data_IF_717576693199
#
_entry.id   IF_717576693199
#
_cell.length_a   1.000
_cell.length_b   1.000
_cell.length_c   1.000
_cell.angle_alpha   90.00
_cell.angle_beta   90.00
_cell.angle_gamma   90.00
#
_symmetry.space_group_name_H-M   'P 1'
#
loop_
_entity.id
_entity.type
_entity.pdbx_description
1 polymer ?
#
# COMPACT_ATOMS: atom_id res chain seq x y z
N UNK A 1 -0.02 10.50 -26.43
CA UNK A 1 -0.89 9.35 -26.11
C UNK A 1 -1.34 9.20 -24.94
N UNK A 2 -2.72 8.92 -25.16
CA UNK A 2 -3.12 9.50 -23.60
C UNK A 2 -2.69 9.20 -22.16
N UNK A 3 -2.91 9.94 -21.35
CA UNK A 3 -2.37 10.22 -20.13
C UNK A 3 -2.56 8.86 -19.52
N UNK A 4 -1.95 7.87 -18.41
CA UNK A 4 -1.96 6.75 -18.20
C UNK A 4 -2.66 7.58 -16.24
N UNK A 5 -3.23 7.10 -15.94
CA UNK A 5 -3.96 6.74 -14.80
C UNK A 5 -3.35 6.39 -13.89
N UNK A 6 -2.80 7.01 -12.91
CA UNK A 6 -2.42 6.40 -11.50
C UNK A 6 -3.76 6.10 -10.53
N UNK A 7 -3.43 4.89 -10.27
CA UNK A 7 -3.97 4.87 -8.69
C UNK A 7 -3.94 4.15 -7.96
N UNK A 8 -3.15 4.94 -6.59
CA UNK A 8 -2.90 4.10 -5.58
C UNK A 8 -3.66 3.71 -4.19
N UNK A 9 -3.49 2.58 -3.65
CA UNK A 9 -4.28 1.44 -2.56
C UNK A 9 -3.03 1.29 -1.56
N UNK A 10 -3.29 2.32 -0.93
CA UNK A 10 -2.31 2.02 0.81
C UNK A 10 -3.19 2.05 1.72
N UNK A 11 -2.47 1.78 3.02
CA UNK A 11 -3.05 1.70 4.38
C UNK A 11 -2.67 0.67 5.29
N UNK A 12 -3.06 0.04 6.08
CA UNK A 12 -2.83 -0.80 7.13
C UNK A 12 -2.43 -2.05 6.36
N UNK A 13 -1.65 -2.79 7.23
CA UNK A 13 -1.70 -4.46 7.03
C UNK A 13 -2.58 -5.46 6.93
N UNK A 14 -2.74 -5.88 6.27
CA UNK A 14 -3.72 -7.01 6.35
C UNK A 14 -5.36 -6.16 6.41
N UNK A 15 -5.19 -4.77 5.38
CA UNK A 15 -6.44 -4.29 5.42
C UNK A 15 -7.05 -4.59 4.15
N UNK A 16 -6.51 -5.69 3.40
CA UNK A 16 -7.62 -6.36 1.89
C UNK A 16 -6.76 -5.40 0.75
N UNK A 17 -5.83 -4.79 0.72
CA UNK A 17 -5.09 -3.71 -0.62
C UNK A 17 -5.03 -4.90 -1.60
N UNK A 18 -3.97 -5.65 -1.28
CA UNK A 18 -3.53 -6.42 -2.44
C UNK A 18 -4.69 -7.32 -2.78
N UNK A 19 -6.05 -7.70 -2.15
CA UNK A 19 -7.13 -8.57 -2.95
C UNK A 19 -7.73 -7.27 -3.43
N UNK A 20 -8.11 -6.42 -2.84
CA UNK A 20 -8.83 -5.07 -3.60
C UNK A 20 -8.32 -4.70 -4.94
N UNK A 21 -6.88 -4.31 -5.08
CA UNK A 21 -6.04 -4.39 -6.45
C UNK A 21 -6.19 -5.50 -7.39
N UNK A 22 -5.65 -6.72 -6.87
CA UNK A 22 -6.03 -7.68 -7.83
C UNK A 22 -7.44 -7.84 -8.10
N UNK A 23 -8.43 -7.40 -7.61
CA UNK A 23 -10.02 -7.75 -8.28
C UNK A 23 -10.20 -6.62 -9.36
N UNK A 24 -9.69 -5.86 -9.40
CA UNK A 24 -9.58 -4.39 -10.29
C UNK A 24 -9.44 -5.37 -11.89
N UNK A 25 -8.30 -6.38 -11.81
CA UNK A 25 -8.35 -6.79 -13.19
C UNK A 25 -9.38 -7.79 -13.93
N UNK A 26 -10.58 -8.20 -12.78
CA UNK A 26 -11.93 -7.88 -13.66
C UNK A 26 -12.54 -7.71 -14.28
N UNK A 27 -12.56 -6.04 -13.91
CA UNK A 27 -13.44 -5.20 -14.32
C UNK A 27 -12.54 -4.03 -15.61
N UNK A 28 -11.12 -3.75 -15.39
CA UNK A 28 -10.20 -3.34 -16.68
C UNK A 28 -9.81 -4.06 -17.41
N UNK A 29 -9.93 -3.99 -18.69
CA UNK A 29 -8.77 -4.84 -19.45
C UNK A 29 -7.28 -4.34 -19.44
N UNK A 30 -6.97 -3.02 -19.62
CA UNK A 30 -5.93 -2.18 -19.43
C UNK A 30 -5.11 -1.77 -18.32
N UNK A 31 -4.92 -2.79 -17.56
CA UNK A 31 -4.32 -2.53 -16.06
C UNK A 31 -3.11 -3.13 -16.13
N UNK A 32 -2.13 -2.32 -15.18
CA UNK A 32 -1.19 -3.55 -14.44
C UNK A 32 -1.36 -3.00 -12.84
N UNK A 33 -0.37 -3.60 -11.80
CA UNK A 33 -0.61 -3.34 -10.55
C UNK A 33 0.76 -3.90 -10.61
N UNK A 34 1.56 -2.49 -9.22
CA UNK A 34 2.61 -2.89 -8.48
C UNK A 34 2.85 -3.16 -7.10
N UNK A 35 3.16 -3.76 -6.60
CA UNK A 35 2.81 -4.90 -5.07
C UNK A 35 4.18 -3.80 -4.59
N UNK A 36 4.30 -2.72 -3.64
CA UNK A 36 5.52 -2.72 -2.92
C UNK A 36 6.47 -3.45 -2.23
N UNK A 37 5.52 -4.37 -1.70
CA UNK A 37 6.22 -5.89 -1.27
C UNK A 37 7.02 -6.23 -2.19
N UNK A 38 6.97 -6.16 -3.55
CA UNK A 38 8.19 -7.01 -4.14
C UNK A 38 9.16 -6.17 -4.56
N UNK A 39 9.84 -5.00 -3.71
CA UNK A 39 10.37 -4.23 -3.55
C UNK A 39 11.08 -3.78 -2.43
N UNK A 40 11.52 -4.60 -1.61
CA UNK A 40 11.93 -4.77 -0.02
C UNK A 40 13.31 -5.21 -0.62
N UNK A 41 14.17 -4.46 0.24
CA UNK A 41 15.48 -4.34 0.15
C UNK A 41 16.19 -5.75 0.38
N UNK A 42 17.04 -6.84 -0.56
CA UNK A 42 16.90 -8.60 -0.60
C UNK A 42 18.55 -8.79 0.55
N UNK A 43 19.08 -7.61 0.14
CA UNK A 43 20.76 -7.52 1.01
C UNK A 43 20.65 -6.92 2.36
N UNK A 44 21.02 -7.62 3.00
CA UNK A 44 20.77 -7.06 4.79
C UNK A 44 21.55 -5.79 4.99
N UNK A 45 22.13 -5.43 4.63
CA UNK A 45 24.01 -5.09 4.77
C UNK A 45 23.65 -3.62 5.10
N UNK A 46 22.67 -2.21 4.57
CA UNK A 46 23.04 -1.19 4.86
C UNK A 46 21.74 0.08 4.46
N UNK A 47 20.39 -0.95 4.52
CA UNK A 47 19.42 0.06 4.64
C UNK A 47 18.32 -0.18 5.44
N UNK A 48 18.44 -1.45 6.27
CA UNK A 48 17.32 -2.20 7.16
C UNK A 48 17.93 -1.80 8.34
N UNK A 49 17.02 -0.76 8.82
CA UNK A 49 17.31 -0.50 10.31
C UNK A 49 16.89 -1.61 11.50
N UNK A 50 17.94 -2.15 12.01
CA UNK A 50 17.99 -3.47 13.03
C UNK A 50 17.11 -2.94 14.62
N UNK A 51 16.41 -3.72 14.40
CA UNK A 51 15.55 -3.92 16.26
C UNK A 51 16.87 -5.24 17.24
N UNK A 52 17.98 -4.53 17.70
CA UNK A 52 18.18 -5.36 18.21
C UNK A 52 17.66 -6.29 19.32
N UNK A 53 17.10 -5.69 20.01
CA UNK A 53 16.27 -6.28 20.98
C UNK A 53 15.25 -7.52 20.29
N UNK A 54 14.88 -7.33 19.31
CA UNK A 54 14.03 -8.86 18.89
C UNK A 54 14.85 -9.58 17.84
N UNK A 55 16.32 -9.33 17.59
CA UNK A 55 16.76 -9.84 16.51
C UNK A 55 16.41 -9.58 15.41
N UNK A 56 15.96 -8.65 15.47
CA UNK A 56 15.11 -8.40 13.69
C UNK A 56 15.14 -7.10 13.06
N UNK A 57 14.61 -7.13 11.90
CA UNK A 57 14.60 -5.79 11.50
C UNK A 57 13.46 -4.74 11.61
N UNK A 58 13.48 -3.65 10.76
CA UNK A 58 11.87 -2.80 11.06
C UNK A 58 11.50 -2.54 9.42
N UNK A 59 11.29 -4.06 9.14
CA UNK A 59 10.25 -4.16 7.62
C UNK A 59 9.13 -3.03 7.67
N UNK A 60 8.05 -2.76 8.51
CA UNK A 60 6.95 -1.55 8.32
C UNK A 60 7.98 0.00 8.15
N UNK A 61 9.10 -0.16 7.93
CA UNK A 61 9.50 1.55 7.26
C UNK A 61 10.26 1.51 6.33
N UNK A 62 9.70 2.61 5.20
CA UNK A 62 10.37 3.46 3.73
C UNK A 62 11.54 2.65 3.08
N UNK A 63 12.40 2.86 4.30
CA UNK A 63 13.60 2.21 3.79
C UNK A 63 14.33 1.33 4.26
N UNK A 64 13.32 0.10 4.38
CA UNK A 64 13.05 -1.44 3.97
C UNK A 64 12.89 -1.35 2.40
N UNK A 65 12.70 -0.40 1.67
CA UNK A 65 11.85 -1.20 0.21
C UNK A 65 13.12 -0.31 -0.52
N UNK A 66 13.92 -1.04 -1.80
CA UNK A 66 14.05 0.11 -3.05
C UNK A 66 12.99 1.21 -3.52
N UNK A 67 12.67 2.00 -3.17
CA UNK A 67 11.33 2.86 -3.89
C UNK A 67 12.41 2.87 -5.32
N UNK A 68 13.62 3.60 -5.39
CA UNK A 68 14.23 3.70 -6.88
C UNK A 68 13.77 2.41 -7.78
N UNK A 69 14.09 1.48 -7.39
CA UNK A 69 13.99 0.02 -8.26
C UNK A 69 12.21 0.38 -8.31
N UNK A 70 11.74 0.64 -7.42
CA UNK A 70 9.84 0.47 -7.86
C UNK A 70 9.73 1.89 -8.64
N UNK A 71 10.25 3.49 -8.28
CA UNK A 71 10.23 4.36 -9.47
C UNK A 71 10.06 3.92 -10.98
N UNK A 72 12.09 3.21 -11.27
CA UNK A 72 12.18 2.67 -12.26
C UNK A 72 11.01 1.29 -12.95
N UNK A 73 10.16 0.94 -12.37
CA UNK A 73 9.02 -0.24 -12.51
C UNK A 73 7.86 0.59 -13.09
N UNK A 74 7.54 1.49 -12.23
CA UNK A 74 6.62 3.06 -12.47
C UNK A 74 6.68 3.19 -14.14
N UNK A 75 7.99 3.26 -14.10
CA UNK A 75 8.11 4.36 -15.54
C UNK A 75 7.85 3.50 -16.45
N UNK A 76 8.31 2.02 -16.65
CA UNK A 76 8.35 0.65 -17.34
C UNK A 76 6.93 0.58 -17.97
N UNK A 77 5.66 0.99 -17.01
CA UNK A 77 4.19 0.37 -17.14
C UNK A 77 3.79 1.28 -18.51
N UNK A 78 3.25 0.56 -19.45
CA UNK A 78 2.60 1.30 -20.31
C UNK A 78 0.54 1.00 -20.31
N UNK A 79 0.46 0.29 -19.65
CA UNK A 79 -1.14 -0.04 -19.14
C UNK A 79 -1.80 1.40 -19.10
N UNK A 80 -2.81 1.74 -19.33
CA UNK A 80 -3.39 2.86 -19.13
C UNK A 80 -4.51 3.32 -17.90
N UNK A 81 -4.17 2.16 -17.10
CA UNK A 81 -4.31 2.17 -15.30
C UNK A 81 -3.34 1.70 -14.61
N UNK A 82 -3.08 2.14 -14.00
CA UNK A 82 -1.55 1.83 -13.24
C UNK A 82 -2.01 1.63 -11.84
N UNK A 83 -2.24 0.96 -11.14
CA UNK A 83 -2.49 0.18 -9.80
C UNK A 83 -1.26 0.31 -8.66
N UNK A 84 -0.76 1.26 -7.87
CA UNK A 84 0.17 0.73 -6.75
C UNK A 84 -0.48 0.80 -5.42
N UNK A 85 0.36 -0.59 -4.85
CA UNK A 85 -0.13 -0.89 -3.57
C UNK A 85 0.69 -1.50 -2.80
N UNK A 86 0.40 -0.80 -1.75
CA UNK A 86 1.41 -1.44 -0.41
C UNK A 86 1.31 -0.70 0.91
N UNK A 87 1.89 -0.43 2.01
CA UNK A 87 1.68 -0.52 3.53
C UNK A 87 2.22 1.04 3.38
N UNK A 88 2.94 1.74 2.80
CA UNK A 88 4.11 2.98 3.01
C UNK A 88 3.92 3.85 1.69
N UNK A 89 3.48 3.28 0.54
CA UNK A 89 2.93 4.07 -0.52
C UNK A 89 3.52 5.87 -0.19
N UNK A 90 2.48 6.26 0.44
CA UNK A 90 2.42 7.55 0.90
C UNK A 90 3.80 8.57 1.88
N UNK A 91 4.55 8.02 1.59
CA UNK A 91 5.83 8.23 2.71
C UNK A 91 7.03 8.78 1.82
N UNK A 92 6.39 8.40 0.26
CA UNK A 92 6.88 8.48 -0.94
C UNK A 92 6.52 9.80 -1.74
N UNK A 93 7.23 11.13 -1.67
CA UNK A 93 6.96 12.03 -2.05
C UNK A 93 6.28 12.15 -3.89
N UNK A 94 7.11 11.51 -4.68
CA UNK A 94 7.22 10.87 -5.94
C UNK A 94 5.93 10.27 -6.47
N UNK A 95 5.61 9.27 -5.53
CA UNK A 95 4.18 8.45 -5.65
C UNK A 95 3.07 9.29 -5.15
N UNK A 96 3.00 10.33 -4.07
CA UNK A 96 2.40 11.64 -3.94
C UNK A 96 1.91 12.13 -5.16
N UNK A 97 3.27 12.69 -5.67
CA UNK A 97 2.76 13.40 -7.31
C UNK A 97 2.47 12.84 -7.90
N UNK A 98 2.41 11.43 -8.17
CA UNK A 98 1.54 10.59 -9.44
C UNK A 98 0.59 10.21 -9.57
N UNK A 99 0.25 10.42 -8.35
CA UNK A 99 -1.17 9.60 -8.02
C UNK A 99 -2.49 10.52 -8.47
N UNK A 100 -3.45 10.11 -9.10
CA UNK A 100 -4.55 10.67 -9.49
C UNK A 100 -6.08 10.50 -8.86
N UNK A 101 -5.79 9.53 -7.86
CA UNK A 101 -6.77 8.70 -6.94
C UNK A 101 -5.79 7.71 -5.95
N UNK A 102 -6.35 8.39 -4.92
CA UNK A 102 -5.71 7.55 -3.17
C UNK A 102 -6.18 6.95 -2.68
N UNK A 103 -6.41 5.93 -2.06
CA UNK A 103 -7.08 5.01 -1.39
C UNK A 103 -6.68 4.59 0.05
N UNK A 104 -6.71 4.82 0.90
CA UNK A 104 -6.26 4.13 2.42
C UNK A 104 -7.25 3.37 2.81
N UNK A 105 -6.77 2.08 3.18
CA UNK A 105 -7.35 1.23 4.12
C UNK A 105 -7.30 1.43 5.56
N UNK A 106 -7.97 1.50 6.44
CA UNK A 106 -7.90 1.27 7.77
C UNK A 106 -8.34 0.24 8.27
N UNK A 107 -8.29 -0.18 9.82
CA UNK A 107 -8.64 -1.38 10.50
C UNK A 107 -8.25 -1.48 11.81
N UNK A 108 -9.27 -1.37 12.73
CA UNK A 108 -9.13 -1.76 14.02
C UNK A 108 -7.97 -2.71 14.23
N UNK A 109 -7.44 -2.60 16.02
CA UNK A 109 -5.79 -3.21 15.99
C UNK A 109 -5.80 -4.24 15.86
N UNK A 110 -7.22 -5.64 16.79
CA UNK A 110 -7.17 -6.26 17.24
C UNK A 110 -7.93 -6.94 15.78
N UNK A 111 -8.36 -6.40 15.17
CA UNK A 111 -8.85 -7.54 13.78
C UNK A 111 -7.66 -7.47 12.73
N UNK A 112 -6.90 -6.74 12.84
CA UNK A 112 -5.24 -6.55 12.13
C UNK A 112 -4.54 -7.15 12.42
N UNK A 113 -4.42 -7.40 14.37
CA UNK A 113 -3.62 -8.84 15.05
C UNK A 113 -4.40 -10.03 14.52
N UNK A 114 -5.66 -10.03 14.43
CA UNK A 114 -6.19 -11.35 14.07
C UNK A 114 -5.96 -12.06 12.96
N UNK A 115 -5.77 -10.92 11.84
CA UNK A 115 -5.29 -11.39 10.37
C UNK A 115 -3.86 -11.41 10.05
N UNK A 116 -3.30 -10.72 10.92
CA UNK A 116 -1.31 -10.24 11.01
C UNK A 116 -0.87 -12.06 11.03
N UNK A 117 -1.39 -12.78 12.76
CA UNK A 117 -1.40 -13.89 12.97
C UNK A 117 -1.15 -14.49 12.19
N UNK A 118 -2.39 -14.80 11.14
CA UNK A 118 -2.84 -15.69 10.58
C UNK A 118 -1.63 -15.84 9.38
N UNK A 119 -1.39 -14.87 8.96
CA UNK A 119 0.15 -14.84 7.73
C UNK A 119 0.71 -15.18 8.25
N UNK A 120 1.83 -16.09 7.11
CA UNK A 120 2.99 -16.00 7.55
C UNK A 120 4.00 -15.11 6.56
N UNK A 121 4.98 -14.46 7.71
CA UNK A 121 6.11 -13.60 7.15
C UNK A 121 7.09 -14.39 6.63
N UNK A 122 7.66 -13.91 5.67
CA UNK A 122 9.81 -14.27 6.12
C UNK A 122 10.60 -13.09 5.65
N UNK A 123 11.73 -13.02 6.97
CA UNK A 123 11.67 -14.46 8.57
C UNK A 123 10.49 -14.06 9.28
N UNK A 124 10.05 -14.78 9.77
CA UNK A 124 8.77 -15.43 10.97
C UNK A 124 9.50 -13.71 11.82
N UNK A 125 7.92 -13.12 11.93
CA UNK A 125 8.01 -11.79 13.14
C UNK A 125 7.84 -12.49 14.60
N UNK A 126 9.23 -12.37 15.25
CA UNK A 126 9.20 -12.38 16.70
C UNK A 126 8.16 -11.81 17.63
N UNK A 127 8.00 -12.43 18.74
CA UNK A 127 6.89 -12.05 19.76
C UNK A 127 6.64 -10.50 20.18
N UNK A 128 5.85 -9.55 19.99
CA UNK A 128 6.24 -8.07 20.44
C UNK A 128 6.21 -7.27 19.38
N UNK A 129 6.95 -7.76 18.26
CA UNK A 129 7.14 -6.81 16.96
C UNK A 129 5.89 -5.95 16.00
N UNK A 130 4.98 -6.59 16.39
CA UNK A 130 3.55 -5.70 16.14
C UNK A 130 3.74 -4.91 16.40
N UNK A 131 3.46 -5.27 17.87
CA UNK A 131 2.94 -4.22 19.22
C UNK A 131 4.13 -2.99 19.60
N UNK A 132 5.06 -3.48 19.42
CA UNK A 132 5.97 -2.02 19.69
C UNK A 132 6.63 -1.60 18.06
N UNK A 133 6.09 -2.53 17.04
CA UNK A 133 7.18 -1.47 15.56
C UNK A 133 6.02 -1.35 14.59
N UNK A 134 5.59 -2.69 14.25
CA UNK A 134 4.66 -2.18 13.11
C UNK A 134 3.25 -1.58 13.50
N UNK A 135 2.51 -1.44 14.69
CA UNK A 135 1.48 -0.57 14.73
C UNK A 135 1.68 0.81 14.86
N UNK A 136 2.60 1.20 15.74
CA UNK A 136 2.90 2.35 15.97
C UNK A 136 3.69 3.12 14.94
N UNK A 137 4.24 2.25 13.87
CA UNK A 137 4.52 2.96 12.24
C UNK A 137 3.49 3.06 11.68
N UNK A 138 2.12 2.26 12.06
CA UNK A 138 0.89 2.50 11.08
C UNK A 138 0.33 3.79 11.83
N UNK A 139 0.24 3.80 12.96
CA UNK A 139 -0.33 4.53 13.63
C UNK A 139 0.40 6.31 13.07
N UNK A 140 1.68 6.09 13.33
CA UNK A 140 2.33 7.13 13.07
C UNK A 140 1.79 7.66 11.55
N UNK A 141 2.17 7.04 10.62
CA UNK A 141 1.52 7.00 9.11
C UNK A 141 0.26 7.41 8.94
N UNK A 142 -0.60 6.85 9.51
CA UNK A 142 -1.90 7.26 9.89
C UNK A 142 -2.07 8.48 10.05
N UNK A 143 -1.57 9.23 10.81
CA UNK A 143 -1.50 10.78 11.41
C UNK A 143 -1.29 11.51 10.57
N UNK A 144 -0.14 11.39 9.94
CA UNK A 144 0.73 12.12 8.37
C UNK A 144 -0.05 12.27 7.96
N UNK A 145 -1.21 11.19 6.86
CA UNK A 145 -1.90 11.16 6.17
C UNK A 145 -3.34 12.11 6.63
N UNK A 146 -3.53 12.19 7.69
CA UNK A 146 -5.13 12.58 8.40
C UNK A 146 -4.57 14.56 8.50
N UNK A 147 -3.05 14.90 8.43
CA UNK A 147 -2.93 16.24 8.90
C UNK A 147 -1.97 16.70 7.27
N UNK A 148 -1.73 15.91 6.40
CA UNK A 148 -1.16 16.11 5.10
C UNK A 148 -2.28 16.90 4.57
N UNK A 149 -3.84 17.21 4.76
CA UNK A 149 -4.94 16.61 3.64
C UNK A 149 -4.59 16.88 2.28
N UNK A 150 -4.57 15.36 2.47
CA UNK A 150 -4.31 14.69 0.83
C UNK A 150 -5.16 14.59 0.82
N UNK A 151 -6.35 14.49 -0.80
CA UNK A 151 -7.35 14.11 -1.20
C UNK A 151 -7.01 12.61 -0.98
N UNK A 152 -7.40 11.99 -0.37
CA UNK A 152 -7.57 10.02 0.29
C UNK A 152 -8.85 9.85 0.36
N UNK A 153 -9.32 8.59 -0.11
CA UNK A 153 -10.42 7.69 0.25
C UNK A 153 -9.97 6.84 1.28
N UNK A 154 -10.56 6.77 2.54
CA UNK A 154 -10.56 5.91 3.04
C UNK A 154 -11.50 4.55 3.06
N UNK A 155 -10.97 3.50 3.14
CA UNK A 155 -11.56 2.58 2.84
C UNK A 155 -11.86 1.74 4.51
N UNK A 156 -12.93 0.91 4.89
CA UNK A 156 -12.34 0.30 5.92
C UNK A 156 -12.45 -1.24 5.95
N UNK A 157 -11.44 -1.95 6.15
CA UNK A 157 -11.03 -2.80 5.57
C UNK A 157 -11.69 -3.84 6.65
N UNK A 158 -12.89 -3.68 7.54
CA UNK A 158 -14.22 -4.79 7.66
C UNK A 158 -14.94 -4.43 6.60
N UNK A 159 -15.28 -4.11 6.22
CA UNK A 159 -16.44 -4.32 4.73
C UNK A 159 -15.91 -5.25 4.13
N UNK A 160 -16.77 -6.08 3.35
CA UNK A 160 -16.37 -6.89 2.29
C UNK A 160 -15.72 -6.38 1.53
N UNK A 161 -14.45 -7.32 0.72
CA UNK A 161 -13.81 -7.06 -0.45
C UNK A 161 -14.49 -6.63 -1.38
N UNK A 162 -15.62 -7.07 -1.50
CA UNK A 162 -16.63 -6.34 -3.25
C UNK A 162 -16.95 -5.42 -2.77
N UNK A 163 -17.65 -5.05 -1.38
CA UNK A 163 -18.07 -3.53 -0.97
C UNK A 163 -16.97 -2.85 -1.75
N UNK A 164 -15.83 -2.84 -1.02
CA UNK A 164 -14.72 -1.93 -0.90
C UNK A 164 -14.01 -2.18 -2.53
N UNK A 165 -13.61 -2.89 -3.04
CA UNK A 165 -13.25 -2.83 -4.46
C UNK A 165 -14.93 -1.98 -5.58
N UNK A 166 -15.70 -2.27 -5.16
CA UNK A 166 -17.37 -1.52 -5.86
C UNK A 166 -16.82 -0.06 -5.88
N UNK A 167 -16.20 0.34 -4.11
CA UNK A 167 -15.99 1.86 -4.12
C UNK A 167 -14.68 2.53 -5.25
N UNK A 168 -13.87 1.30 -5.02
CA UNK A 168 -12.66 2.25 -6.23
C UNK A 168 -13.20 2.48 -7.19
N UNK A 169 -13.88 1.13 -7.72
CA UNK A 169 -14.33 1.07 -9.47
C UNK A 169 -15.10 2.00 -9.67
N UNK A 170 -16.05 2.67 -8.31
CA UNK A 170 -17.06 3.83 -8.91
C UNK A 170 -16.23 4.93 -9.24
N UNK A 171 -15.10 5.16 -8.20
CA UNK A 171 -14.26 6.08 -8.23
C UNK A 171 -13.35 6.07 -9.40
N UNK A 172 -12.65 5.12 -9.81
CA UNK A 172 -12.14 5.42 -11.37
C UNK A 172 -13.28 5.55 -12.40
N UNK A 173 -14.18 5.29 -12.67
CA UNK A 173 -14.96 5.53 -13.31
C UNK A 173 -15.38 6.79 -13.56
N UNK A 174 -15.61 7.23 -12.54
CA UNK A 174 -16.12 9.06 -12.16
C UNK A 174 -14.86 9.76 -13.03
N UNK A 175 -13.40 9.26 -12.58
CA UNK A 175 -12.15 10.01 -13.24
C UNK A 175 -12.03 10.13 -14.61
N UNK A 176 -12.47 8.36 -15.08
CA UNK A 176 -12.41 8.52 -16.39
C UNK A 176 -13.49 9.57 -16.93
N UNK A 177 -14.11 9.19 -16.62
CA UNK A 177 -15.68 9.66 -16.95
C UNK A 177 -15.25 11.88 -17.52
N UNK A 178 -14.66 12.06 -16.02
CA UNK A 178 -14.46 13.31 -16.27
C UNK A 178 -13.63 14.04 -16.92
N UNK A 179 -12.51 12.65 -17.67
CA UNK A 179 -11.18 13.01 -18.29
C UNK A 179 -11.34 12.82 -19.67
N UNK A 180 -12.97 12.73 -20.12
CA UNK A 180 -13.25 12.64 -21.36
C UNK A 180 -14.15 14.36 -21.95
#
# INVERSE_FOLDING_TARGET
MAKQLVIVIAGVTCGGKTTIANRLTNTFNDISILHQDDFYYTKYEDHLESIPELNYHAWDKISAYDMNKMMTAIDSQTSKILVLEGILLLDDIRILNLADLTFFTILDKEICWDRRVARTYLPPEPPGYFEKYAWPEYERHLEMIKKKKTDVIFLNGSDSIDFNTSVVVNHINQLVLNLK
#
